data_IF_630810370625
#
_entry.id   IF_630810370625
#
_cell.length_a   1.000
_cell.length_b   1.000
_cell.length_c   1.000
_cell.angle_alpha   90.00
_cell.angle_beta   90.00
_cell.angle_gamma   90.00
#
_symmetry.space_group_name_H-M   'P 1'
#
loop_
_entity.id
_entity.type
_entity.pdbx_description
1 polymer ?
#
# COMPACT_ATOMS: atom_id res chain seq x y z
N UNK A 1 13.34 -0.48 33.89
CA UNK A 1 13.58 0.78 32.64
C UNK A 1 13.50 2.03 33.19
N UNK A 2 14.23 3.50 33.39
CA UNK A 2 13.62 4.45 33.91
C UNK A 2 12.98 5.13 32.59
N UNK A 3 12.32 6.25 32.86
CA UNK A 3 11.25 7.29 32.20
C UNK A 3 12.10 7.26 30.87
N UNK A 4 13.11 8.17 31.06
CA UNK A 4 13.91 8.72 29.94
C UNK A 4 14.24 7.92 29.12
N UNK A 5 15.32 6.81 29.60
CA UNK A 5 15.94 5.51 28.74
C UNK A 5 14.92 4.74 27.78
N UNK A 6 13.30 5.19 27.45
CA UNK A 6 12.17 4.37 27.57
C UNK A 6 11.83 5.68 26.24
N UNK A 7 12.31 6.93 26.46
CA UNK A 7 11.75 7.77 25.23
C UNK A 7 13.00 7.98 24.59
N UNK A 8 14.25 7.53 24.71
CA UNK A 8 15.72 7.41 24.15
C UNK A 8 15.53 6.81 23.07
N UNK A 9 14.77 5.06 23.78
CA UNK A 9 14.69 3.97 23.11
C UNK A 9 13.59 4.22 21.79
N UNK A 10 12.89 4.62 22.01
CA UNK A 10 11.58 5.19 21.54
C UNK A 10 11.78 6.13 19.79
N UNK A 11 12.57 7.27 20.50
CA UNK A 11 13.48 7.93 19.18
C UNK A 11 14.57 7.04 18.63
N UNK A 12 15.28 6.56 19.39
CA UNK A 12 16.44 5.84 18.48
C UNK A 12 15.30 4.46 17.58
N UNK A 13 14.28 4.19 18.14
CA UNK A 13 13.51 3.27 17.02
C UNK A 13 12.77 4.11 15.99
N UNK A 14 12.59 5.06 15.89
CA UNK A 14 12.07 5.69 14.83
C UNK A 14 13.21 6.26 13.90
N UNK A 15 14.45 6.82 14.66
CA UNK A 15 15.45 6.82 13.68
C UNK A 15 15.61 5.72 13.02
N UNK A 16 16.24 4.59 13.45
CA UNK A 16 16.41 3.44 12.71
C UNK A 16 15.43 3.00 11.97
N UNK A 17 14.19 3.03 12.31
CA UNK A 17 13.02 2.38 11.42
C UNK A 17 13.61 3.24 10.06
N UNK A 18 13.41 4.70 9.90
CA UNK A 18 13.15 5.52 9.31
C UNK A 18 14.72 5.47 7.97
N UNK A 19 15.77 5.50 8.86
CA UNK A 19 16.88 5.43 7.48
C UNK A 19 17.07 3.96 7.69
N UNK A 20 16.27 2.80 7.56
CA UNK A 20 16.36 1.37 7.66
C UNK A 20 15.25 1.35 6.24
N UNK A 21 14.36 2.09 6.11
CA UNK A 21 13.32 1.90 5.27
C UNK A 21 13.53 3.15 4.12
N UNK A 22 14.49 4.02 4.50
CA UNK A 22 14.97 4.83 3.14
C UNK A 22 16.06 4.57 2.32
N UNK A 23 16.91 3.72 3.32
CA UNK A 23 17.93 2.63 2.42
C UNK A 23 17.28 2.20 0.96
N UNK A 24 18.53 2.47 -0.39
CA UNK A 24 17.92 2.30 -1.76
C UNK A 24 16.29 2.66 -1.97
N UNK A 25 15.65 3.61 -1.36
CA UNK A 25 14.02 3.83 -1.69
C UNK A 25 14.13 4.60 -3.51
N UNK A 26 15.03 4.64 -3.54
CA UNK A 26 15.55 5.44 -4.72
C UNK A 26 15.97 4.91 -5.93
N UNK A 27 16.52 3.58 -5.97
CA UNK A 27 17.43 2.52 -6.52
C UNK A 27 16.70 1.98 -7.69
N UNK A 28 15.10 1.92 -7.31
CA UNK A 28 14.31 1.46 -7.90
C UNK A 28 12.57 2.48 -8.41
N UNK A 29 12.64 2.57 -10.24
CA UNK A 29 11.47 3.29 -10.87
C UNK A 29 10.43 3.16 -10.42
N UNK A 30 9.48 4.25 -10.49
CA UNK A 30 8.10 4.30 -9.79
C UNK A 30 7.56 2.83 -10.56
N UNK A 31 6.21 2.25 -9.58
CA UNK A 31 5.55 1.53 -10.26
C UNK A 31 4.58 2.30 -10.68
N UNK A 32 3.56 1.84 -11.73
CA UNK A 32 2.36 2.20 -12.23
C UNK A 32 1.15 2.72 -11.17
N UNK A 33 1.16 2.16 -10.34
CA UNK A 33 0.41 2.80 -9.15
C UNK A 33 1.30 3.73 -8.59
N UNK A 34 1.96 4.00 -8.67
CA UNK A 34 3.07 4.84 -7.75
C UNK A 34 3.19 6.32 -8.73
N UNK A 35 3.11 6.05 -10.02
CA UNK A 35 2.99 7.20 -10.99
C UNK A 35 1.17 8.00 -11.00
N UNK A 36 0.55 7.23 -10.89
CA UNK A 36 -0.90 7.66 -10.76
C UNK A 36 -1.07 8.86 -9.19
N UNK A 37 -0.50 8.16 -8.26
CA UNK A 37 -0.11 8.93 -7.06
C UNK A 37 0.74 10.38 -7.22
N UNK A 38 1.63 9.81 -7.57
CA UNK A 38 2.46 11.76 -8.29
C UNK A 38 1.99 12.49 -9.04
N UNK A 39 0.88 11.85 -10.24
CA UNK A 39 0.23 12.48 -10.52
C UNK A 39 -0.48 13.29 -10.35
N UNK A 40 -1.23 12.47 -9.24
CA UNK A 40 -2.13 13.46 -8.69
C UNK A 40 -2.08 14.55 -7.27
N UNK A 41 -0.29 14.36 -7.36
CA UNK A 41 0.20 15.44 -6.98
C UNK A 41 0.37 16.89 -8.09
N UNK A 42 0.34 16.69 -9.18
CA UNK A 42 0.50 17.84 -9.91
C UNK A 42 -1.19 18.41 -10.28
N UNK A 43 -1.84 17.93 -9.71
CA UNK A 43 -3.21 18.57 -10.29
C UNK A 43 -3.42 19.60 -8.71
N UNK A 44 -3.90 20.74 -9.20
CA UNK A 44 -4.53 22.01 -8.27
C UNK A 44 -5.62 21.24 -6.77
N UNK A 45 -4.94 21.97 -6.37
CA UNK A 45 -5.35 21.19 -4.69
C UNK A 45 -6.90 20.97 -4.85
N UNK A 46 -7.64 21.83 -5.17
CA UNK A 46 -9.15 22.05 -5.29
C UNK A 46 -9.68 21.24 -5.99
N UNK A 47 -8.65 21.02 -7.38
CA UNK A 47 -9.10 19.31 -8.24
C UNK A 47 -8.64 18.04 -7.91
N UNK A 48 -8.67 17.86 -6.93
CA UNK A 48 -7.81 16.77 -6.36
C UNK A 48 -9.21 15.31 -5.60
N UNK A 49 -9.66 15.85 -5.22
CA UNK A 49 -11.29 15.25 -5.32
C UNK A 49 -12.28 14.70 -6.42
N UNK A 50 -12.34 15.86 -7.41
CA UNK A 50 -12.76 15.61 -8.92
C UNK A 50 -12.05 14.23 -9.30
N UNK A 51 -10.70 14.17 -8.96
CA UNK A 51 -10.14 13.30 -10.24
C UNK A 51 -10.07 11.60 -9.26
N UNK A 52 -9.80 11.59 -8.30
CA UNK A 52 -10.24 10.75 -7.22
C UNK A 52 -11.27 9.92 -7.68
N UNK A 53 -12.72 10.84 -7.84
CA UNK A 53 -13.82 10.10 -8.26
C UNK A 53 -14.01 8.65 -9.40
N UNK A 54 -12.53 8.87 -10.21
CA UNK A 54 -12.33 7.78 -11.30
C UNK A 54 -11.61 7.05 -10.70
N UNK A 55 -10.54 7.13 -9.34
CA UNK A 55 -9.93 6.41 -8.58
C UNK A 55 -10.00 5.48 -8.09
N UNK A 56 -10.47 3.98 -7.74
CA UNK A 56 -10.41 3.54 -6.56
C UNK A 56 -10.63 3.50 -5.45
N UNK A 57 -9.29 4.82 -4.83
CA UNK A 57 -9.14 5.57 -3.40
C UNK A 57 -9.72 7.01 -3.09
N UNK A 58 -10.02 6.98 -1.75
CA UNK A 58 -10.57 8.23 -1.32
C UNK A 58 -9.37 9.15 -1.31
N UNK A 59 -9.55 10.61 -1.40
CA UNK A 59 -8.80 11.58 -1.97
C UNK A 59 -7.75 12.18 -0.98
N UNK A 60 -8.02 11.54 0.48
CA UNK A 60 -7.34 12.30 1.62
C UNK A 60 -5.86 11.81 1.75
N UNK A 61 -5.33 10.81 1.12
CA UNK A 61 -3.73 10.51 0.82
C UNK A 61 -3.43 11.19 -0.22
N UNK A 62 -4.22 11.47 -1.05
CA UNK A 62 -3.44 12.43 -2.17
C UNK A 62 -3.15 14.08 -1.68
N UNK A 63 -4.42 14.58 -1.18
CA UNK A 63 -4.42 16.01 -0.62
C UNK A 63 -3.05 15.93 0.54
N UNK A 64 -2.31 14.83 1.51
CA UNK A 64 -1.48 15.01 2.09
C UNK A 64 0.00 14.63 1.34
N UNK A 65 -0.21 13.62 0.48
CA UNK A 65 0.80 13.65 -0.76
C UNK A 65 1.24 15.01 -1.68
N UNK A 66 0.31 15.64 -1.87
CA UNK A 66 0.38 17.08 -2.30
C UNK A 66 0.85 17.68 -1.68
N UNK A 67 0.91 17.69 -0.70
CA UNK A 67 1.47 18.94 0.26
C UNK A 67 2.76 18.39 0.74
N UNK A 68 3.27 16.93 0.87
CA UNK A 68 4.41 16.62 1.40
C UNK A 68 5.15 16.70 -0.25
N UNK A 69 5.09 16.65 -1.60
CA UNK A 69 5.29 16.65 -2.92
C UNK A 69 5.83 18.35 -3.01
N UNK A 70 4.94 19.84 -1.93
CA UNK A 70 5.96 21.21 -2.35
C UNK A 70 6.79 21.54 -1.42
N UNK A 71 7.23 20.51 -0.49
CA UNK A 71 8.32 20.36 0.21
C UNK A 71 9.76 19.60 0.14
N UNK A 72 9.28 18.27 -0.58
CA UNK A 72 10.15 17.38 -1.00
C UNK A 72 10.53 16.78 -2.51
N UNK A 73 9.69 17.38 -3.09
CA UNK A 73 9.78 17.21 -4.44
C UNK A 73 9.17 15.87 -5.21
N UNK A 74 9.27 15.85 -7.15
CA UNK A 74 8.80 14.64 -7.52
C UNK A 74 10.15 13.34 -7.34
N UNK A 75 10.81 13.23 -6.52
CA UNK A 75 11.87 12.21 -7.00
C UNK A 75 11.14 11.26 -5.86
N UNK A 76 11.76 9.87 -6.40
CA UNK A 76 11.56 8.37 -5.63
C UNK A 76 11.73 8.72 -4.17
N UNK A 77 12.98 9.39 -3.58
CA UNK A 77 13.18 9.43 -2.65
C UNK A 77 12.35 10.16 -1.88
N UNK A 78 11.93 11.68 -2.42
CA UNK A 78 10.70 12.99 -1.99
C UNK A 78 9.75 12.41 -1.63
N UNK A 79 8.89 11.69 -2.66
CA UNK A 79 7.52 11.42 -2.69
C UNK A 79 7.53 9.89 -1.66
N UNK A 80 8.29 9.03 -1.80
CA UNK A 80 8.35 7.83 -1.00
C UNK A 80 8.44 7.87 0.60
N UNK A 81 9.39 8.70 0.94
CA UNK A 81 9.59 9.36 2.40
C UNK A 81 8.24 10.05 3.01
N UNK A 82 7.50 10.11 2.51
CA UNK A 82 5.76 10.18 2.74
C UNK A 82 5.67 8.70 3.97
N UNK A 83 5.56 7.96 2.76
CA UNK A 83 5.37 6.82 3.38
C UNK A 83 6.33 5.84 4.58
N UNK A 84 7.66 6.40 4.49
CA UNK A 84 8.49 6.14 5.51
C UNK A 84 8.22 6.61 6.83
N UNK A 85 7.51 7.74 6.66
CA UNK A 85 7.70 8.61 7.43
C UNK A 85 6.25 8.55 8.30
N UNK A 86 5.22 8.08 8.10
CA UNK A 86 4.03 7.40 8.69
C UNK A 86 4.22 5.96 8.93
N UNK A 87 4.66 5.33 8.42
CA UNK A 87 5.40 3.91 9.32
C UNK A 87 6.19 3.90 10.23
N UNK A 88 7.26 4.61 9.98
CA UNK A 88 8.27 5.33 11.21
C UNK A 88 7.12 6.04 12.64
N UNK A 89 5.99 7.03 12.58
CA UNK A 89 5.45 6.99 13.71
C UNK A 89 4.57 6.31 13.81
N UNK A 90 3.94 5.48 13.13
CA UNK A 90 3.31 3.89 13.53
C UNK A 90 4.06 3.09 15.34
N UNK A 91 5.59 3.11 14.77
CA UNK A 91 6.28 2.82 16.09
C UNK A 91 6.27 3.91 17.01
N UNK A 92 6.30 5.28 16.90
CA UNK A 92 6.16 5.60 18.45
C UNK A 92 5.02 5.88 19.15
N UNK A 93 3.93 5.84 18.29
CA UNK A 93 2.07 5.26 18.37
C UNK A 93 1.93 4.85 19.39
N UNK A 94 2.58 3.50 18.89
CA UNK A 94 2.24 2.34 19.27
C UNK A 94 3.15 1.59 20.64
N UNK A 95 4.53 2.21 20.34
CA UNK A 95 5.16 1.93 21.75
C UNK A 95 5.04 2.76 22.67
N UNK A 96 5.03 4.11 22.58
CA UNK A 96 3.99 4.80 23.74
C UNK A 96 2.49 4.16 24.48
N UNK A 97 2.02 3.39 23.84
CA UNK A 97 0.43 3.02 23.92
C UNK A 97 1.11 2.13 24.96
N UNK A 98 1.53 1.14 24.02
CA UNK A 98 1.87 -0.43 24.47
C UNK A 98 2.82 -0.53 25.90
N UNK A 99 3.66 0.93 26.09
CA UNK A 99 4.31 1.01 27.36
C UNK A 99 3.09 1.32 28.71
N UNK A 100 2.12 1.81 28.18
CA UNK A 100 0.94 2.65 28.90
C UNK A 100 0.02 1.41 29.68
N UNK A 101 -0.30 0.74 28.44
CA UNK A 101 -1.46 -0.16 29.12
C UNK A 101 -1.07 -1.75 29.06
N UNK A 102 0.52 -2.01 28.59
CA UNK A 102 1.35 -3.53 29.12
C UNK A 102 2.37 -3.50 29.71
N UNK A 103 3.42 -3.09 29.30
CA UNK A 103 4.91 -2.98 29.90
C UNK A 103 6.00 -2.57 28.87
N UNK A 104 6.78 -2.12 29.20
CA UNK A 104 8.07 -1.74 28.58
C UNK A 104 8.58 -2.38 27.64
N UNK A 105 8.76 -4.49 27.74
CA UNK A 105 9.54 -5.10 27.40
C UNK A 105 8.30 -5.66 26.07
N UNK A 106 7.33 -5.52 26.17
CA UNK A 106 6.31 -5.89 25.37
C UNK A 106 6.86 -4.60 24.21
N UNK A 107 6.41 -2.97 24.29
CA UNK A 107 7.01 -1.99 23.55
C UNK A 107 8.19 -1.81 23.15
N UNK A 108 9.07 -2.85 23.73
CA UNK A 108 10.44 -3.09 22.87
C UNK A 108 10.80 -3.92 22.04
N UNK A 109 10.08 -5.34 22.01
CA UNK A 109 9.60 -6.36 21.31
C UNK A 109 9.15 -5.56 20.07
N UNK A 110 7.84 -5.47 20.43
CA UNK A 110 7.03 -4.86 19.44
C UNK A 110 7.72 -3.94 18.07
N UNK A 111 8.01 -2.81 18.73
CA UNK A 111 9.56 -2.08 18.24
C UNK A 111 10.48 -2.72 17.77
N UNK A 112 11.06 -3.72 18.23
CA UNK A 112 12.24 -4.23 17.17
C UNK A 112 11.67 -4.91 16.15
N UNK A 113 10.93 -6.18 16.26
CA UNK A 113 9.72 -6.81 15.09
C UNK A 113 9.30 -6.05 14.21
N UNK A 114 8.85 -4.99 14.56
CA UNK A 114 8.35 -4.22 13.09
C UNK A 114 9.46 -3.51 12.82
N UNK A 115 10.20 -3.12 13.08
CA UNK A 115 11.57 -2.76 12.34
C UNK A 115 11.82 -3.52 10.81
N UNK A 116 12.60 -4.52 11.41
CA UNK A 116 12.38 -5.69 10.85
C UNK A 116 11.60 -6.40 9.67
N UNK A 117 10.19 -6.00 10.12
CA UNK A 117 9.40 -6.79 9.15
C UNK A 117 9.62 -6.36 7.92
N UNK A 118 9.73 -7.64 6.94
CA UNK A 118 9.99 -7.25 5.58
C UNK A 118 8.58 -6.58 4.82
N UNK A 119 7.37 -7.36 4.97
CA UNK A 119 6.24 -6.42 4.19
C UNK A 119 6.30 -5.16 4.76
N UNK A 120 6.52 -4.48 6.24
CA UNK A 120 6.23 -3.17 6.02
C UNK A 120 7.72 -2.53 5.47
N UNK A 121 8.39 -3.05 5.39
CA UNK A 121 9.71 -2.61 4.57
C UNK A 121 9.13 -2.04 3.10
N UNK A 122 8.60 -3.28 2.66
CA UNK A 122 8.32 -2.80 1.07
C UNK A 122 7.44 -2.19 1.12
N UNK A 123 6.33 -2.17 1.81
CA UNK A 123 5.15 -0.80 1.68
C UNK A 123 5.12 0.51 2.27
N UNK A 124 6.48 0.38 2.88
CA UNK A 124 6.82 1.69 3.39
C UNK A 124 8.11 1.90 2.22
N UNK A 125 8.50 1.62 1.65
CA UNK A 125 9.50 1.86 -0.06
C UNK A 125 8.31 2.06 -0.51
N UNK A 126 6.87 2.46 -0.88
CA UNK A 126 5.94 2.34 -1.84
C UNK A 126 5.05 3.91 -1.88
N UNK A 127 4.84 4.75 -2.53
CA UNK A 127 4.49 6.18 -2.65
C UNK A 127 2.78 5.85 -3.10
N UNK A 128 2.48 5.16 -1.39
CA UNK A 128 0.98 4.43 -1.83
C UNK A 128 0.33 4.44 -0.11
N UNK A 129 -0.87 4.89 -0.14
CA UNK A 129 -1.66 5.10 1.60
C UNK A 129 -1.61 4.04 2.03
N UNK A 130 -0.90 2.95 2.31
CA UNK A 130 -0.60 2.10 3.19
C UNK A 130 0.25 2.34 4.26
N UNK A 131 0.95 3.16 4.61
CA UNK A 131 1.79 3.47 5.45
C UNK A 131 0.85 4.48 6.21
N UNK A 132 0.21 5.33 5.81
CA UNK A 132 -0.95 6.09 5.94
C UNK A 132 -2.08 5.31 6.78
N UNK A 133 -2.26 4.41 6.47
CA UNK A 133 -3.58 4.01 6.73
C UNK A 133 -3.27 3.01 8.22
N UNK A 134 -2.38 2.36 7.95
CA UNK A 134 -1.94 1.82 9.23
C UNK A 134 -1.53 2.68 10.54
N UNK A 135 -0.92 3.97 10.23
CA UNK A 135 -0.41 4.81 11.27
C UNK A 135 -1.87 5.37 11.74
N UNK A 136 -3.15 5.65 10.81
CA UNK A 136 -4.36 6.27 11.31
C UNK A 136 -5.16 4.63 11.97
N UNK A 137 -5.45 3.72 11.73
CA UNK A 137 -5.81 2.80 12.32
C UNK A 137 -4.83 2.37 13.45
N UNK A 138 -4.29 2.77 14.01
CA UNK A 138 -3.22 2.96 14.93
C UNK A 138 -3.88 3.89 16.15
N UNK A 139 -4.06 5.03 15.52
CA UNK A 139 -4.70 6.29 16.46
C UNK A 139 -6.22 5.50 16.26
N UNK A 140 -7.12 5.31 15.44
CA UNK A 140 -8.22 4.67 15.86
C UNK A 140 -8.44 3.57 16.78
N UNK A 141 -7.55 2.72 17.04
CA UNK A 141 -7.98 1.57 18.15
C UNK A 141 -7.53 2.68 19.25
N UNK A 142 -6.49 3.54 19.45
CA UNK A 142 -5.90 4.36 20.44
C UNK A 142 -7.16 5.30 20.85
N UNK A 143 -7.25 5.52 19.91
CA UNK A 143 -8.57 6.48 20.28
C UNK A 143 -9.86 5.54 20.66
N UNK A 144 -10.63 4.23 20.68
CA UNK A 144 -11.46 3.92 20.68
C UNK A 144 -10.95 2.71 21.94
N UNK A 145 -10.18 2.76 22.42
CA UNK A 145 -9.59 2.11 23.84
C UNK A 145 -9.54 3.18 24.84
N UNK A 146 -9.49 4.60 24.67
CA UNK A 146 -9.44 5.81 25.09
C UNK A 146 -11.32 5.95 25.77
N UNK A 147 -11.77 5.84 24.08
CA UNK A 147 -12.86 5.85 24.30
C UNK A 147 -14.17 4.69 25.73
N UNK A 148 -13.32 3.34 25.11
CA UNK A 148 -13.80 2.89 26.37
C UNK A 148 -13.56 2.82 28.19
N UNK A 149 -12.10 3.13 28.25
CA UNK A 149 -11.50 3.48 29.49
C UNK A 149 -12.40 4.65 30.20
N UNK A 150 -12.86 6.23 29.31
CA UNK A 150 -12.98 7.16 29.78
C UNK A 150 -14.08 7.80 29.63
N UNK A 151 -15.16 6.66 28.24
CA UNK A 151 -16.75 7.02 28.02
C UNK A 151 -16.99 8.46 28.08
N UNK A 152 -15.80 9.68 27.44
CA UNK A 152 -16.62 10.81 27.50
C UNK A 152 -16.66 11.16 25.92
N UNK A 153 -16.97 12.56 26.08
CA UNK A 153 -17.82 13.02 24.56
C UNK A 153 -16.87 13.74 23.61
N UNK A 154 -15.58 13.93 24.20
CA UNK A 154 -13.99 14.14 23.38
C UNK A 154 -13.66 12.81 22.45
N UNK A 155 -13.54 12.14 23.55
CA UNK A 155 -12.95 10.63 22.80
C UNK A 155 -13.80 10.00 22.07
N UNK A 156 -15.20 10.24 21.93
CA UNK A 156 -16.01 9.85 21.30
C UNK A 156 -16.18 10.66 19.52
N UNK A 157 -16.01 11.72 20.13
CA UNK A 157 -15.79 12.91 18.81
C UNK A 157 -14.61 12.30 17.96
N UNK A 158 -13.62 12.25 18.78
CA UNK A 158 -12.04 11.83 18.08
C UNK A 158 -12.23 11.02 17.43
N UNK A 159 -12.97 9.69 18.38
CA UNK A 159 -12.80 8.36 17.34
C UNK A 159 -13.82 8.48 16.18
N UNK A 160 -15.03 9.43 15.92
CA UNK A 160 -15.91 9.33 14.79
C UNK A 160 -14.57 10.19 13.71
N UNK A 161 -14.12 11.21 13.88
CA UNK A 161 -13.13 12.20 13.20
C UNK A 161 -11.92 11.00 12.53
N UNK A 162 -11.40 10.21 13.46
CA UNK A 162 -9.83 9.41 12.83
C UNK A 162 -10.85 7.95 11.91
N UNK A 163 -12.04 7.77 12.13
CA UNK A 163 -12.81 6.43 11.51
C UNK A 163 -13.04 7.29 10.18
N UNK A 164 -13.40 8.58 10.61
CA UNK A 164 -13.52 9.54 8.95
C UNK A 164 -12.30 9.63 8.13
N UNK A 165 -11.38 9.69 9.04
CA UNK A 165 -10.47 10.14 8.03
C UNK A 165 -9.37 8.25 7.70
N UNK A 166 -9.71 7.40 8.33
CA UNK A 166 -9.53 6.53 7.77
C UNK A 166 -10.30 5.51 6.57
N UNK A 167 -11.26 6.20 6.47
CA UNK A 167 -12.38 5.57 5.12
C UNK A 167 -12.20 6.60 4.07
N UNK A 168 -11.72 7.72 4.57
CA UNK A 168 -11.27 9.19 3.58
C UNK A 168 -10.05 8.69 2.87
N UNK A 169 -9.43 7.78 3.65
CA UNK A 169 -7.56 7.01 2.70
C UNK A 169 -7.53 6.07 2.16
N UNK A 170 -8.56 5.14 2.51
CA UNK A 170 -9.48 3.95 1.61
C UNK A 170 -10.37 3.08 2.45
N UNK A 171 -11.14 3.00 1.29
CA UNK A 171 -12.29 2.15 1.84
C UNK A 171 -12.41 0.93 2.23
N UNK A 172 -11.42 0.17 1.76
CA UNK A 172 -11.67 -1.09 2.95
C UNK A 172 -11.15 -0.84 4.51
N UNK A 173 -10.82 -0.09 4.84
CA UNK A 173 -10.60 0.85 6.28
C UNK A 173 -11.83 0.64 6.81
N UNK A 174 -13.25 1.16 6.14
CA UNK A 174 -14.78 1.07 7.01
C UNK A 174 -14.78 -0.84 7.93
N UNK A 175 -14.03 -1.69 7.37
CA UNK A 175 -13.90 -2.53 7.63
C UNK A 175 -13.66 -2.76 9.10
N UNK A 176 -13.03 -2.19 9.89
CA UNK A 176 -12.62 -1.71 11.26
C UNK A 176 -13.83 -1.64 11.97
N UNK A 177 -14.90 -0.56 11.80
CA UNK A 177 -16.04 0.03 12.22
C UNK A 177 -17.13 -1.33 12.75
N UNK A 178 -16.93 -2.09 12.31
CA UNK A 178 -18.08 -3.42 12.57
C UNK A 178 -17.37 -4.41 13.42
N UNK A 179 -15.66 -4.23 13.52
CA UNK A 179 -15.49 -5.07 14.46
C UNK A 179 -15.16 -4.25 15.80
N UNK A 180 -15.33 -2.75 15.97
CA UNK A 180 -15.42 -1.61 16.91
C UNK A 180 -16.18 -1.82 17.53
N UNK A 181 -17.83 -2.33 16.89
CA UNK A 181 -19.34 -2.15 17.21
C UNK A 181 -19.30 -3.70 17.54
N UNK A 182 -18.86 -5.10 17.18
CA UNK A 182 -18.61 -6.31 17.75
C UNK A 182 -18.38 -6.38 19.18
N UNK A 183 -17.19 -5.66 19.12
CA UNK A 183 -16.45 -6.03 20.41
C UNK A 183 -16.86 -5.08 21.68
N UNK A 184 -17.52 -4.21 21.24
CA UNK A 184 -18.83 -3.62 22.30
C UNK A 184 -19.87 -4.29 22.57
N UNK A 185 -20.38 -4.49 21.91
CA UNK A 185 -21.27 -5.45 22.27
C UNK A 185 -21.33 -6.78 22.90
N UNK A 186 -20.11 -7.13 22.96
CA UNK A 186 -19.30 -8.32 23.52
C UNK A 186 -18.87 -7.88 24.69
N UNK A 187 -18.52 -6.60 24.76
CA UNK A 187 -17.41 -6.64 26.55
C UNK A 187 -17.66 -5.50 27.28
N UNK A 188 -18.58 -4.40 26.50
CA UNK A 188 -18.97 -3.31 26.94
C UNK A 188 -20.31 -2.90 26.24
N UNK A 189 -21.51 -3.76 26.59
CA UNK A 189 -22.44 -3.52 26.18
C UNK A 189 -23.35 -1.85 26.67
N UNK A 190 -22.48 -1.53 27.68
CA UNK A 190 -23.03 -0.11 28.12
C UNK A 190 -22.44 1.20 27.60
N UNK A 191 -21.33 1.00 26.18
CA UNK A 191 -21.34 1.91 25.54
C UNK A 191 -21.74 1.74 23.95
N UNK A 192 -22.78 0.56 23.64
CA UNK A 192 -23.40 0.77 22.54
C UNK A 192 -23.64 2.19 22.10
N UNK A 193 -24.51 2.75 23.07
CA UNK A 193 -25.43 4.04 21.93
C UNK A 193 -24.27 5.02 21.99
N UNK A 194 -23.34 5.40 22.63
CA UNK A 194 -21.90 5.94 22.62
C UNK A 194 -20.99 5.92 20.88
N UNK A 195 -20.80 4.51 20.67
CA UNK A 195 -20.61 4.09 19.77
C UNK A 195 -21.36 4.20 18.06
N UNK A 196 -22.66 3.93 18.72
CA UNK A 196 -23.40 4.15 17.45
C UNK A 196 -23.46 5.99 17.13
N UNK A 197 -23.04 7.02 18.34
CA UNK A 197 -23.52 8.27 17.66
C UNK A 197 -21.25 8.33 17.36
N UNK A 198 -21.10 7.43 17.30
CA UNK A 198 -19.14 8.07 16.68
C UNK A 198 -19.42 7.07 15.13
N UNK A 199 -20.33 6.41 15.32
CA UNK A 199 -20.50 5.55 13.88
C UNK A 199 -21.15 6.97 12.89
N UNK A 200 -22.48 7.08 13.33
CA UNK A 200 -23.14 8.71 12.34
C UNK A 200 -22.11 9.65 12.49
N UNK A 201 -21.65 10.05 13.68
CA UNK A 201 -20.50 10.90 12.76
C UNK A 201 -19.70 11.09 12.01
N UNK A 202 -19.00 9.33 12.30
CA UNK A 202 -18.12 9.40 10.81
C UNK A 202 -19.02 8.90 9.64
N UNK A 203 -20.20 8.58 9.19
CA UNK A 203 -21.20 8.28 8.33
C UNK A 203 -21.51 10.16 7.90
N UNK A 204 -21.90 11.17 8.94
CA UNK A 204 -22.05 12.32 8.46
C UNK A 204 -21.24 12.98 7.61
N UNK A 205 -19.78 12.77 8.55
CA UNK A 205 -18.99 13.25 7.42
C UNK A 205 -18.27 12.71 6.13
N UNK A 206 -18.60 11.30 6.05
CA UNK A 206 -18.62 10.70 4.82
C UNK A 206 -19.79 11.20 3.92
N UNK A 207 -20.81 11.73 4.11
CA UNK A 207 -22.43 12.49 3.68
C UNK A 207 -21.56 13.66 2.93
N UNK A 208 -21.13 14.48 3.41
CA UNK A 208 -20.51 15.53 3.06
C UNK A 208 -19.35 15.65 2.37
N UNK A 209 -18.38 14.71 2.43
CA UNK A 209 -17.14 14.63 1.69
C UNK A 209 -17.31 13.98 0.20
N UNK A 210 -17.81 12.60 0.50
CA UNK A 210 -17.58 11.64 -0.38
C UNK A 210 -18.69 12.17 -1.29
N UNK A 211 -18.85 11.81 -3.05
CA UNK A 211 -19.67 12.13 -4.13
C UNK A 211 -20.18 11.15 -4.67
N UNK A 212 -21.42 11.04 -5.14
CA UNK A 212 -22.71 10.18 -5.58
C UNK A 212 -21.53 8.79 -6.39
N UNK A 213 -20.66 9.20 -7.21
CA UNK A 213 -20.04 8.36 -7.35
C UNK A 213 -19.07 7.54 -7.31
N UNK A 214 -18.29 8.16 -6.32
CA UNK A 214 -17.91 7.55 -4.96
C UNK A 214 -18.33 6.28 -4.48
N UNK A 215 -19.75 6.66 -3.60
CA UNK A 215 -20.80 5.58 -3.42
C UNK A 215 -21.15 4.73 -4.06
N UNK A 216 -21.34 4.70 -5.25
CA UNK A 216 -21.99 4.11 -6.72
C UNK A 216 -20.38 3.20 -6.37
N UNK A 217 -19.22 3.47 -6.77
CA UNK A 217 -17.94 2.43 -6.44
C UNK A 217 -18.36 1.73 -5.49
N UNK A 218 -18.42 1.95 -4.46
CA UNK A 218 -18.47 1.21 -2.54
C UNK A 218 -19.18 0.45 -2.98
N UNK A 219 -20.69 0.98 -3.63
CA UNK A 219 -21.88 -0.11 -3.66
C UNK A 219 -21.40 -1.18 -4.80
N UNK A 220 -21.62 -0.65 -6.51
CA UNK A 220 -21.19 -1.18 -7.32
C UNK A 220 -19.94 -2.19 -7.61
N UNK A 221 -19.28 -2.12 -6.24
CA UNK A 221 -18.51 -3.25 -6.42
C UNK A 221 -18.81 -4.53 -6.02
N UNK A 222 -20.60 -4.55 -5.77
CA UNK A 222 -21.48 -5.46 -5.73
C UNK A 222 -21.92 -5.98 -6.83
N UNK A 223 -22.13 -5.22 -8.17
CA UNK A 223 -22.33 -5.60 -9.69
C UNK A 223 -21.99 -5.71 -10.32
N UNK A 224 -21.96 -5.45 -11.65
CA UNK A 224 -21.72 -5.84 -12.93
C UNK A 224 -19.90 -5.48 -13.24
N UNK A 225 -19.51 -4.41 -12.61
CA UNK A 225 -18.13 -3.77 -12.69
C UNK A 225 -17.18 -4.98 -12.16
N UNK A 226 -17.99 -6.00 -11.54
CA UNK A 226 -17.07 -7.00 -11.06
C UNK A 226 -16.62 -8.50 -12.15
N UNK A 227 -17.17 -7.95 -13.25
CA UNK A 227 -17.14 -9.20 -14.15
C UNK A 227 -15.34 -9.04 -14.55
N UNK A 228 -14.85 -7.59 -14.88
CA UNK A 228 -13.66 -7.33 -15.27
C UNK A 228 -12.87 -6.99 -14.39
N UNK A 229 -12.78 -7.85 -13.18
CA UNK A 229 -11.60 -7.09 -12.57
C UNK A 229 -10.47 -8.41 -12.13
N UNK A 230 -9.10 -7.06 -12.07
CA UNK A 230 -7.80 -8.31 -11.98
C UNK A 230 -8.11 -9.10 -11.25
N UNK A 231 -8.65 -8.67 -10.10
CA UNK A 231 -8.52 -9.53 -8.88
C UNK A 231 -9.44 -10.34 -9.14
N UNK A 232 -8.64 -11.76 -8.82
CA UNK A 232 -9.14 -13.06 -8.97
C UNK A 232 -9.91 -13.36 -7.48
N UNK A 233 -11.11 -14.33 -7.57
CA UNK A 233 -11.91 -14.57 -6.39
C UNK A 233 -10.80 -15.73 -5.26
N UNK A 234 -10.70 -15.34 -4.17
CA UNK A 234 -9.82 -16.05 -2.99
C UNK A 234 -9.60 -17.70 -3.18
N UNK A 235 -8.68 -18.01 -3.06
CA UNK A 235 -8.39 -19.62 -2.77
C UNK A 235 -7.86 -19.88 -1.73
N UNK A 236 -8.03 -20.81 -1.16
CA UNK A 236 -6.88 -21.22 0.23
C UNK A 236 -5.62 -21.06 -0.21
N UNK A 237 -4.81 -20.97 -1.03
CA UNK A 237 -3.84 -20.91 -1.41
C UNK A 237 -3.68 -19.42 -1.16
N UNK A 238 -4.40 -18.70 -1.38
CA UNK A 238 -4.10 -16.93 -1.38
C UNK A 238 -4.11 -16.83 0.29
N UNK A 239 -4.84 -17.38 1.19
CA UNK A 239 -4.90 -17.26 2.65
C UNK A 239 -3.88 -17.93 3.20
N UNK A 240 -3.25 -18.88 2.71
CA UNK A 240 -2.03 -19.48 3.00
C UNK A 240 -0.69 -18.42 2.53
N UNK A 241 -0.88 -17.88 1.36
CA UNK A 241 0.20 -16.52 1.23
C UNK A 241 -0.09 -15.89 1.59
N UNK A 242 -0.78 -15.28 2.57
CA UNK A 242 -1.39 -14.11 3.12
C UNK A 242 -0.36 -14.49 4.44
N UNK A 243 -0.96 -15.43 5.30
CA UNK A 243 -0.48 -16.19 6.39
C UNK A 243 1.51 -16.06 6.44
N UNK A 244 1.70 -16.74 5.26
CA UNK A 244 3.18 -16.87 5.00
C UNK A 244 4.51 -14.85 5.01
N UNK A 245 3.49 -14.07 4.15
CA UNK A 245 4.06 -13.00 3.83
C UNK A 245 3.80 -12.14 4.77
N UNK A 246 2.48 -11.65 5.37
CA UNK A 246 2.37 -11.18 6.53
C UNK A 246 2.50 -11.57 8.08
N UNK A 247 2.37 -12.59 8.62
CA UNK A 247 2.91 -13.41 9.67
C UNK A 247 3.59 -14.31 9.59
N UNK A 248 4.95 -14.18 9.33
CA UNK A 248 5.99 -14.13 9.29
C UNK A 248 6.12 -15.64 9.16
N UNK A 249 5.24 -16.71 9.04
CA UNK A 249 4.59 -17.95 8.16
C UNK A 249 3.49 -18.56 8.83
N UNK A 250 2.79 -19.26 8.06
CA UNK A 250 1.63 -19.82 8.74
C UNK A 250 2.19 -20.98 9.75
N UNK A 251 3.54 -21.58 10.07
CA UNK A 251 3.77 -22.46 10.68
C UNK A 251 4.00 -21.24 11.60
N UNK A 252 4.35 -19.96 12.31
CA UNK A 252 4.61 -19.00 13.04
C UNK A 252 3.11 -18.67 13.89
N UNK A 253 2.20 -18.68 12.90
CA UNK A 253 1.00 -17.67 13.13
C UNK A 253 0.01 -19.02 14.24
N UNK A 254 0.17 -20.30 13.86
CA UNK A 254 0.21 -21.64 14.62
C UNK A 254 0.40 -21.70 15.84
N UNK A 255 1.95 -21.30 16.01
CA UNK A 255 2.85 -21.14 16.93
C UNK A 255 2.37 -20.30 18.12
N UNK A 256 1.62 -19.02 17.39
CA UNK A 256 1.42 -18.02 17.92
C UNK A 256 -0.28 -18.10 18.36
N UNK A 257 -0.94 -18.82 17.73
CA UNK A 257 -2.18 -19.16 18.29
C UNK A 257 -2.33 -20.25 19.47
N UNK A 258 -1.39 -21.36 19.20
CA UNK A 258 -1.35 -22.00 20.89
C UNK A 258 -0.54 -21.71 21.45
N UNK A 259 0.43 -20.22 21.80
CA UNK A 259 0.67 -19.86 22.71
C UNK A 259 -0.49 -18.73 23.12
N UNK A 260 -1.44 -18.22 22.17
CA UNK A 260 -2.25 -17.26 22.90
C UNK A 260 -3.10 -18.52 24.07
N UNK A 261 -3.57 -19.96 23.16
CA UNK A 261 -4.26 -20.69 23.93
C UNK A 261 -4.06 -21.07 25.44
N UNK A 262 -2.52 -21.27 25.13
CA UNK A 262 -1.98 -21.78 26.47
C UNK A 262 -2.30 -20.27 27.40
N UNK A 263 -1.59 -18.84 27.33
CA UNK A 263 -1.95 -17.96 27.92
C UNK A 263 -3.35 -17.75 28.39
N UNK A 264 -4.32 -17.52 27.56
CA UNK A 264 -5.70 -17.27 27.71
C UNK A 264 -6.20 -18.59 29.14
N UNK A 265 -5.25 -19.75 29.12
CA UNK A 265 -5.79 -20.97 29.48
C UNK A 265 -5.18 -20.39 31.00
N UNK A 266 -4.12 -20.91 31.14
CA UNK A 266 -3.25 -19.70 32.53
C UNK A 266 -4.09 -18.39 32.95
N UNK A 267 -4.44 -17.54 32.54
CA UNK A 267 -4.43 -16.38 33.10
C UNK A 267 -6.19 -16.08 33.36
N UNK A 268 -6.80 -16.69 32.98
CA UNK A 268 -8.31 -17.23 33.14
C UNK A 268 -8.77 -16.16 34.61
N UNK A 269 -7.88 -15.99 35.70
CA UNK A 269 -8.30 -15.52 36.73
C UNK A 269 -8.57 -14.06 36.88
N UNK A 270 -7.28 -13.49 36.26
CA UNK A 270 -7.08 -12.34 36.49
C UNK A 270 -7.01 -11.53 35.31
N UNK A 271 -8.16 -11.13 34.65
CA UNK A 271 -8.06 -10.74 33.66
C UNK A 271 -8.37 -8.90 33.55
N UNK A 272 -7.48 -7.96 33.79
CA UNK A 272 -7.61 -6.86 34.01
C UNK A 272 -8.87 -6.02 33.07
N UNK A 273 -8.87 -4.29 32.98
CA UNK A 273 -9.55 -4.13 31.94
C UNK A 273 -8.50 -4.01 30.97
N UNK A 274 -7.82 -3.28 30.85
CA UNK A 274 -6.64 -3.25 30.52
C UNK A 274 -5.88 -4.27 29.45
N UNK A 275 -5.98 -5.49 29.60
CA UNK A 275 -5.70 -6.81 29.33
C UNK A 275 -6.85 -7.40 28.12
N UNK A 276 -8.47 -6.73 28.61
CA UNK A 276 -9.24 -6.59 27.32
C UNK A 276 -9.21 -6.30 25.79
N UNK A 277 -8.20 -5.35 25.69
CA UNK A 277 -7.93 -4.72 24.17
C UNK A 277 -7.10 -5.83 23.67
N UNK A 278 -6.27 -6.26 24.00
CA UNK A 278 -5.61 -7.99 23.75
C UNK A 278 -6.52 -8.61 22.71
N UNK A 279 -7.73 -8.78 22.98
CA UNK A 279 -9.14 -9.13 22.64
C UNK A 279 -9.30 -9.02 21.28
N UNK A 280 -9.36 -7.79 21.20
CA UNK A 280 -9.79 -6.77 20.19
C UNK A 280 -8.40 -6.44 19.57
N UNK A 281 -7.12 -7.06 19.72
CA UNK A 281 -6.06 -7.13 18.87
C UNK A 281 -6.31 -8.30 18.09
N UNK A 282 -6.12 -9.33 18.52
CA UNK A 282 -6.90 -10.65 18.57
C UNK A 282 -8.02 -11.32 17.45
N UNK A 283 -9.26 -10.26 17.32
CA UNK A 283 -10.30 -9.79 16.48
C UNK A 283 -9.42 -9.44 15.13
N UNK A 284 -8.66 -7.93 15.36
CA UNK A 284 -8.49 -7.39 14.26
C UNK A 284 -7.37 -8.04 13.15
N UNK A 285 -6.94 -9.43 14.16
CA UNK A 285 -5.24 -9.77 13.82
C UNK A 285 -5.82 -11.33 12.44
N UNK A 286 -6.98 -11.65 13.20
CA UNK A 286 -7.11 -13.08 12.94
C UNK A 286 -8.58 -12.65 12.11
N UNK A 287 -9.59 -12.31 12.42
CA UNK A 287 -11.06 -12.29 11.94
C UNK A 287 -11.33 -11.24 10.96
N UNK A 288 -10.61 -10.46 10.79
CA UNK A 288 -10.52 -9.31 9.63
C UNK A 288 -9.69 -10.27 8.54
N UNK A 289 -8.80 -10.57 8.24
CA UNK A 289 -8.00 -11.49 7.55
C UNK A 289 -9.23 -12.78 6.53
N UNK A 290 -9.64 -13.27 8.00
CA UNK A 290 -10.48 -14.49 7.60
C UNK A 290 -11.57 -14.10 7.26
N UNK A 291 -12.32 -12.56 7.61
CA UNK A 291 -13.36 -12.57 6.75
C UNK A 291 -13.18 -11.96 5.21
N UNK A 292 -11.94 -11.00 5.17
CA UNK A 292 -12.02 -11.18 3.42
C UNK A 292 -11.82 -12.09 3.08
N UNK A 293 -11.07 -13.36 3.50
CA UNK A 293 -11.06 -14.59 2.93
C UNK A 293 -12.14 -15.02 2.26
N UNK A 294 -13.74 -14.94 3.13
CA UNK A 294 -14.57 -15.41 2.92
C UNK A 294 -15.40 -14.90 2.31
N UNK A 295 -15.14 -13.36 2.32
CA UNK A 295 -15.88 -12.78 0.95
C UNK A 295 -15.13 -12.64 -0.01
N UNK A 296 -14.22 -12.55 0.00
CA UNK A 296 -13.08 -12.65 -1.13
C UNK A 296 -12.92 -14.16 -2.23
N UNK A 297 -13.63 -15.24 -1.49
CA UNK A 297 -14.11 -16.21 -2.06
C UNK A 297 -15.60 -16.21 -2.85
N UNK A 298 -15.89 -15.32 -2.55
CA UNK A 298 -17.12 -14.59 -3.21
C UNK A 298 -17.20 -13.68 -4.31
N UNK A 299 -16.78 -12.93 -3.87
CA UNK A 299 -16.55 -11.17 -4.50
C UNK A 299 -15.22 -10.69 -4.81
N UNK A 300 -14.26 -10.77 -6.00
CA UNK A 300 -13.06 -10.66 -5.90
C UNK A 300 -12.35 -9.63 -5.21
N UNK A 301 -12.12 -9.33 -3.61
CA UNK A 301 -11.38 -8.64 -3.01
C UNK A 301 -10.09 -8.51 -2.06
N UNK A 302 -9.92 -10.03 -1.89
CA UNK A 302 -8.60 -10.37 -1.03
C UNK A 302 -7.48 -10.28 -2.13
N UNK A 303 -6.63 -8.86 -1.29
CA UNK A 303 -5.42 -8.74 -1.94
C UNK A 303 -4.73 -8.46 -0.14
N UNK A 304 -3.47 -9.14 -0.33
CA UNK A 304 -2.70 -8.97 0.84
C UNK A 304 -2.70 -7.79 1.27
N UNK A 305 -2.58 -6.62 0.06
CA UNK A 305 -1.78 -4.85 0.47
C UNK A 305 -3.09 -4.49 1.05
N UNK A 306 -4.42 -5.01 0.72
CA UNK A 306 -5.74 -4.33 1.35
C UNK A 306 -5.98 -4.47 2.97
N UNK A 307 -5.36 -5.59 3.38
CA UNK A 307 -4.96 -6.21 4.74
C UNK A 307 -4.38 -6.26 5.58
N UNK A 308 -3.12 -5.53 4.81
CA UNK A 308 -1.99 -5.25 5.50
C UNK A 308 -1.70 -4.17 7.15
N UNK A 309 -3.13 -3.88 7.29
CA UNK A 309 -3.18 -2.58 8.35
C UNK A 309 -3.51 -3.88 9.83
N UNK A 310 -3.16 -5.52 9.62
CA UNK A 310 -3.69 -6.13 10.21
C UNK A 310 -2.56 -6.45 11.12
N UNK A 311 -1.53 -5.99 10.61
CA UNK A 311 -0.02 -6.70 10.44
C UNK A 311 0.66 -6.20 11.80
N UNK A 312 0.77 -4.66 12.06
CA UNK A 312 0.82 -4.37 13.68
C UNK A 312 0.39 -5.10 14.50
N UNK A 313 -0.98 -5.60 14.85
CA UNK A 313 -1.95 -6.19 15.68
C UNK A 313 -1.33 -7.37 16.24
N UNK A 314 -0.85 -7.94 14.97
CA UNK A 314 -0.24 -9.34 15.27
C UNK A 314 1.47 -9.51 15.58
N UNK A 315 1.88 -8.32 15.33
CA UNK A 315 2.92 -8.40 15.84
C UNK A 315 3.07 -7.49 17.04
N UNK A 316 2.21 -6.75 17.93
CA UNK A 316 1.89 -6.88 19.04
C UNK A 316 1.48 -8.01 19.78
N UNK A 317 0.23 -8.70 19.12
CA UNK A 317 0.25 -10.37 20.04
C UNK A 317 1.34 -11.22 19.99
N UNK A 318 2.15 -10.91 19.32
CA UNK A 318 3.43 -11.94 19.18
C UNK A 318 4.26 -11.40 20.19
N UNK A 319 4.63 -10.25 20.33
CA UNK A 319 5.70 -9.71 21.29
C UNK A 319 5.21 -9.69 22.50
N UNK A 320 3.54 -9.46 23.20
CA UNK A 320 2.90 -9.33 24.34
C UNK A 320 3.17 -11.03 24.63
N UNK A 321 3.57 -12.32 23.54
CA UNK A 321 3.17 -13.66 23.95
C UNK A 321 4.70 -14.21 24.59
N UNK A 322 5.32 -13.08 23.53
CA UNK A 322 7.30 -13.88 24.28
C UNK A 322 7.48 -13.04 25.38
N UNK A 323 7.16 -11.77 25.85
CA UNK A 323 7.18 -11.39 27.56
C UNK A 323 6.73 -12.81 27.98
N UNK A 324 5.52 -13.56 27.83
CA UNK A 324 4.96 -14.08 28.59
C UNK A 324 5.98 -15.67 28.87
N UNK A 325 6.38 -15.69 27.73
CA UNK A 325 7.00 -16.75 27.95
C UNK A 325 8.42 -17.28 28.45
N UNK A 326 8.89 -15.95 29.07
CA UNK A 326 10.37 -15.52 30.11
C UNK A 326 11.18 -16.16 28.87
N UNK A 327 12.23 -17.14 29.32
CA UNK A 327 13.17 -17.67 28.40
C UNK A 327 13.18 -17.93 27.09
N UNK A 328 12.08 -19.17 26.85
CA UNK A 328 11.82 -19.30 25.45
C UNK A 328 11.14 -18.61 24.85
N UNK A 329 10.29 -17.21 25.09
CA UNK A 329 10.14 -16.16 24.83
C UNK A 329 10.96 -15.58 24.49
N UNK A 330 12.59 -15.20 24.97
CA UNK A 330 13.59 -14.71 24.07
C UNK A 330 14.20 -15.35 23.36
N UNK A 331 14.07 -17.07 23.14
CA UNK A 331 14.79 -17.65 22.08
C UNK A 331 13.64 -17.42 20.75
N UNK A 332 12.57 -17.65 20.81
CA UNK A 332 11.43 -17.54 19.71
C UNK A 332 11.69 -15.90 18.78
N UNK A 333 11.88 -14.72 19.98
CA UNK A 333 12.35 -13.38 19.33
C UNK A 333 13.81 -13.40 18.52
N UNK A 334 14.85 -14.38 19.03
CA UNK A 334 16.14 -14.39 17.87
C UNK A 334 15.24 -14.96 16.81
N UNK A 335 14.47 -16.05 16.93
CA UNK A 335 14.34 -16.91 15.58
C UNK A 335 13.56 -16.12 14.83
N UNK A 336 12.17 -15.55 15.06
CA UNK A 336 12.02 -14.39 14.44
C UNK A 336 12.46 -13.28 13.78
N UNK A 337 13.45 -12.82 14.52
CA UNK A 337 14.26 -11.68 14.28
C UNK A 337 15.33 -12.52 12.62
N UNK A 338 15.87 -13.56 13.04
CA UNK A 338 16.72 -14.41 12.22
C UNK A 338 15.94 -14.27 11.08
N UNK A 339 14.63 -14.61 11.19
CA UNK A 339 13.83 -15.01 9.95
C UNK A 339 13.64 -13.91 9.23
N UNK A 340 13.24 -12.94 9.96
CA UNK A 340 12.74 -11.26 9.25
C UNK A 340 14.22 -10.63 8.22
N UNK A 341 14.96 -10.98 9.48
CA UNK A 341 16.22 -9.96 8.70
C UNK A 341 16.99 -11.04 7.39
N UNK A 342 16.97 -12.45 7.71
CA UNK A 342 16.81 -13.21 6.38
C UNK A 342 16.08 -12.34 4.96
N UNK A 343 14.97 -12.31 5.40
CA UNK A 343 14.38 -11.87 3.96
C UNK A 343 14.18 -10.65 3.69
N UNK A 344 14.56 -9.83 4.33
CA UNK A 344 14.66 -8.42 4.17
C UNK A 344 15.20 -8.31 2.69
N UNK A 345 14.39 -7.29 1.68
CA UNK A 345 14.78 -7.26 0.85
C UNK A 345 14.85 -5.07 0.12
N UNK A 346 16.00 -5.26 0.00
CA UNK A 346 15.86 -3.25 -0.35
C UNK A 346 15.77 -3.30 -1.52
N UNK A 347 14.98 -2.31 -2.27
CA UNK A 347 15.31 -1.51 -3.35
C UNK A 347 14.36 -2.85 -4.47
N UNK A 348 13.57 -3.56 -4.15
CA UNK A 348 13.11 -4.58 -4.72
C UNK A 348 12.09 -3.87 -5.71
N UNK A 349 11.82 -4.24 -7.23
CA UNK A 349 11.73 -3.83 -8.69
C UNK A 349 10.49 -4.02 -8.17
N UNK A 350 9.36 -2.72 -8.64
CA UNK A 350 7.68 -3.33 -8.60
C UNK A 350 7.20 -3.21 -9.53
N UNK A 351 7.49 -3.42 -11.11
CA UNK A 351 7.77 -3.10 -11.81
C UNK A 351 8.10 -2.91 -13.02
N UNK A 352 7.75 -2.42 -14.09
CA UNK A 352 8.71 -1.86 -15.14
C UNK A 352 10.10 -1.11 -14.95
N UNK A 353 11.19 -1.13 -15.74
CA UNK A 353 12.25 -0.47 -15.66
C UNK A 353 11.89 0.82 -16.64
N UNK A 354 11.49 1.77 -16.37
CA UNK A 354 10.89 2.81 -17.68
C UNK A 354 12.14 3.80 -17.42
N UNK A 355 12.81 3.86 -16.33
CA UNK A 355 14.19 5.22 -16.24
C UNK A 355 15.06 4.67 -16.97
N UNK A 356 15.64 3.13 -17.24
CA UNK A 356 16.45 2.83 -17.70
C UNK A 356 16.33 2.95 -19.25
N UNK A 357 14.75 2.89 -19.82
CA UNK A 357 14.38 2.60 -21.10
C UNK A 357 14.43 4.30 -21.20
N UNK A 358 13.77 5.23 -20.96
CA UNK A 358 13.80 6.66 -20.90
C UNK A 358 15.23 6.98 -21.20
N UNK A 359 16.06 7.11 -20.32
CA UNK A 359 17.75 7.33 -20.25
C UNK A 359 18.30 6.41 -21.26
N UNK A 360 17.58 5.78 -21.76
CA UNK A 360 18.19 5.00 -23.37
C UNK A 360 17.58 5.90 -24.49
N UNK A 361 16.86 5.89 -24.64
CA UNK A 361 16.06 6.88 -26.01
C UNK A 361 16.24 8.37 -25.68
N UNK A 362 17.22 8.76 -24.42
CA UNK A 362 17.59 10.77 -24.80
C UNK A 362 19.05 9.99 -25.25
N UNK A 363 19.57 9.33 -25.02
CA UNK A 363 20.82 9.06 -25.89
C UNK A 363 20.88 9.52 -27.75
N UNK A 364 19.43 9.28 -28.36
CA UNK A 364 19.23 9.18 -29.68
C UNK A 364 19.37 10.58 -29.94
N UNK A 365 20.06 10.83 -30.83
CA UNK A 365 20.56 12.11 -31.05
C UNK A 365 19.09 12.71 -32.40
N UNK A 366 19.09 11.83 -33.11
CA UNK A 366 17.63 11.88 -33.66
C UNK A 366 16.25 11.44 -33.25
N UNK A 367 15.45 12.56 -32.79
CA UNK A 367 14.27 12.00 -31.76
C UNK A 367 13.64 10.75 -32.55
N UNK A 368 13.66 9.28 -32.95
CA UNK A 368 12.65 8.85 -33.28
C UNK A 368 11.65 8.70 -33.03
N UNK A 369 10.64 8.11 -33.99
CA UNK A 369 9.20 7.74 -33.26
C UNK A 369 9.46 6.99 -32.11
N UNK A 370 9.01 6.97 -31.13
CA UNK A 370 8.66 5.88 -30.08
C UNK A 370 6.94 5.75 -29.98
N UNK A 371 6.94 4.02 -30.02
CA UNK A 371 5.73 3.45 -29.81
C UNK A 371 5.99 2.14 -28.53
N UNK A 372 4.92 2.98 -27.53
CA UNK A 372 4.71 2.06 -26.40
C UNK A 372 3.82 0.94 -26.74
N UNK A 373 4.32 0.21 -26.35
CA UNK A 373 3.14 -1.46 -26.76
C UNK A 373 2.18 -1.82 -25.19
N UNK A 374 1.73 -0.74 -24.37
CA UNK A 374 1.06 -1.05 -23.47
C UNK A 374 0.65 0.45 -23.07
N UNK A 375 -0.94 0.65 -23.44
CA UNK A 375 -1.31 2.18 -22.59
C UNK A 375 -0.86 2.59 -21.48
N UNK A 376 -1.62 2.05 -20.49
CA UNK A 376 -1.70 1.76 -19.48
C UNK A 376 -0.17 2.13 -18.80
N UNK A 377 1.20 2.14 -19.47
CA UNK A 377 2.91 2.34 -18.92
C UNK A 377 3.01 3.58 -19.33
N UNK A 378 2.59 4.57 -20.65
CA UNK A 378 3.15 5.65 -21.33
C UNK A 378 3.05 6.27 -20.55
N UNK A 379 2.54 6.78 -19.01
CA UNK A 379 2.85 7.84 -18.45
C UNK A 379 3.67 7.57 -17.58
N UNK A 380 4.47 6.25 -17.70
CA UNK A 380 5.42 5.71 -16.82
C UNK A 380 6.87 6.64 -17.50
N UNK A 381 6.79 5.83 -18.96
CA UNK A 381 7.96 6.41 -19.81
C UNK A 381 7.94 7.97 -19.53
N UNK A 382 7.08 8.60 -19.69
CA UNK A 382 6.94 10.55 -19.87
C UNK A 382 7.52 11.10 -18.77
N UNK A 383 6.85 10.50 -17.90
CA UNK A 383 7.72 11.23 -16.64
C UNK A 383 9.28 11.22 -16.48
N UNK A 384 10.02 10.03 -16.51
CA UNK A 384 11.14 9.93 -17.09
C UNK A 384 12.10 10.37 -18.21
N UNK A 385 11.28 10.61 -19.13
CA UNK A 385 11.97 11.07 -20.40
C UNK A 385 11.28 12.74 -20.45
N UNK A 386 10.59 13.24 -19.85
CA UNK A 386 10.36 14.55 -20.12
C UNK A 386 9.71 14.83 -18.71
N UNK A 387 9.85 15.49 -17.58
CA UNK A 387 9.10 15.87 -16.80
C UNK A 387 8.20 17.04 -16.94
N UNK A 388 8.62 17.86 -17.62
CA UNK A 388 7.87 18.99 -17.82
C UNK A 388 6.55 18.97 -19.19
N UNK A 389 6.72 17.39 -19.98
CA UNK A 389 5.47 17.04 -20.50
C UNK A 389 4.94 16.31 -19.89
N UNK A 390 5.55 15.58 -18.81
CA UNK A 390 4.47 15.22 -18.26
C UNK A 390 3.45 15.55 -16.90
N UNK A 391 4.04 16.84 -16.65
CA UNK A 391 2.97 17.74 -16.16
C UNK A 391 1.89 18.59 -16.92
N UNK A 392 2.17 18.85 -17.80
CA UNK A 392 1.01 19.46 -19.22
C UNK A 392 0.20 18.17 -19.48
N UNK A 393 0.94 16.93 -19.66
CA UNK A 393 -0.07 16.03 -20.30
C UNK A 393 -1.06 15.27 -18.95
N UNK A 394 -2.62 16.03 -19.22
CA UNK A 394 -3.61 15.77 -18.75
C UNK A 394 -3.86 14.42 -19.00
N UNK A 395 -4.95 13.44 -18.26
CA UNK A 395 -5.29 12.32 -18.47
C UNK A 395 -6.35 12.45 -19.92
N UNK A 396 -5.28 11.15 -20.82
CA UNK A 396 -6.00 11.49 -22.09
C UNK A 396 -5.30 12.05 -23.60
N UNK A 397 -4.01 12.64 -23.73
CA UNK A 397 -3.97 13.46 -24.29
C UNK A 397 -2.41 12.68 -25.39
N UNK A 398 -3.44 12.12 -26.05
CA UNK A 398 -3.03 11.08 -27.19
C UNK A 398 -2.51 12.34 -28.31
N UNK A 399 -3.31 13.36 -28.60
CA UNK A 399 -2.80 13.98 -29.66
C UNK A 399 -1.82 14.85 -29.16
N UNK A 400 -1.37 15.73 -27.67
CA UNK A 400 -0.16 15.84 -27.63
C UNK A 400 1.28 15.10 -27.82
N UNK A 401 0.86 13.37 -27.49
CA UNK A 401 1.88 12.77 -27.45
C UNK A 401 2.28 12.87 -28.59
N UNK A 402 1.42 12.33 -29.80
CA UNK A 402 1.32 12.03 -30.91
C UNK A 402 2.25 13.20 -31.64
N UNK A 403 1.96 14.45 -31.26
CA UNK A 403 2.73 15.59 -32.00
C UNK A 403 4.33 15.76 -31.69
N UNK A 404 4.69 15.15 -30.82
CA UNK A 404 6.32 14.58 -30.07
C UNK A 404 6.91 13.43 -30.84
N UNK A 405 5.91 12.40 -31.43
CA UNK A 405 6.55 11.09 -32.47
C UNK A 405 6.06 10.06 -30.78
N UNK A 406 5.25 10.24 -30.08
CA UNK A 406 5.34 9.04 -28.76
C UNK A 406 4.00 8.28 -29.22
N UNK A 407 3.57 7.39 -29.43
CA UNK A 407 2.31 6.25 -29.80
C UNK A 407 2.52 5.44 -28.76
N UNK A 408 1.25 5.36 -28.10
CA UNK A 408 0.84 4.54 -27.78
C UNK A 408 -0.08 3.56 -28.45
N UNK A 409 0.46 1.70 -28.80
CA UNK A 409 -0.34 0.89 -29.58
C UNK A 409 -0.60 -0.20 -29.03
N UNK A 410 -1.21 -0.68 -29.03
CA UNK A 410 -1.56 -2.38 -28.26
C UNK A 410 -1.88 -3.55 -28.89
N UNK A 411 -2.01 -3.26 -30.31
CA UNK A 411 -1.76 -4.23 -31.08
C UNK A 411 -0.98 -3.51 -33.08
N UNK A 412 -0.71 -5.12 -33.42
CA UNK A 412 -0.56 -5.02 -34.96
C UNK A 412 -1.67 -3.61 -35.68
N UNK A 413 -2.57 -3.66 -35.31
CA UNK A 413 -3.93 -2.81 -36.14
C UNK A 413 -3.64 -1.23 -35.53
N UNK A 414 -3.41 -1.03 -34.59
CA UNK A 414 -3.62 0.42 -34.49
C UNK A 414 -1.94 1.17 -35.33
N UNK A 415 -1.02 -0.03 -34.33
CA UNK A 415 0.56 0.03 -35.56
C UNK A 415 0.09 1.07 -36.82
N UNK A 416 -1.31 -0.15 -37.64
CA UNK A 416 -0.95 0.34 -38.91
C UNK A 416 -1.66 1.46 -39.21
N UNK A 417 -2.17 2.54 -38.23
CA UNK A 417 -3.10 3.73 -38.29
C UNK A 417 -1.99 5.00 -38.08
N UNK A 418 -0.95 4.45 -37.42
CA UNK A 418 0.45 5.66 -36.72
C UNK A 418 1.14 5.66 -38.58
N UNK A 419 0.97 7.13 -39.12
CA UNK A 419 1.90 7.10 -40.36
C UNK A 419 3.36 6.95 -40.09
N UNK A 420 3.82 6.02 -40.35
CA UNK A 420 5.47 5.69 -40.62
C UNK A 420 6.37 6.08 -41.86
N UNK A 421 5.38 6.70 -42.94
CA UNK A 421 5.81 6.12 -44.03
C UNK A 421 7.28 6.94 -43.90
N UNK A 422 7.53 8.61 -43.67
CA UNK A 422 8.56 9.33 -43.44
C UNK A 422 9.40 8.61 -42.50
N UNK A 423 9.34 7.62 -41.20
CA UNK A 423 9.82 7.48 -40.54
C UNK A 423 11.32 6.61 -40.82
N UNK A 424 12.51 6.86 -40.64
CA UNK A 424 13.53 6.68 -40.77
C UNK A 424 14.39 5.17 -39.71
N UNK A 425 14.02 6.22 -38.33
CA UNK A 425 14.06 5.08 -37.33
C UNK A 425 13.12 4.83 -35.79
N UNK A 426 12.45 3.72 -35.50
CA UNK A 426 11.22 3.53 -34.71
C UNK A 426 11.96 2.90 -33.42
N UNK A 427 11.89 3.58 -32.41
CA UNK A 427 11.71 3.21 -31.26
C UNK A 427 10.49 1.96 -30.60
N UNK A 428 10.71 0.29 -30.74
CA UNK A 428 9.57 -0.03 -29.96
C UNK A 428 10.20 -0.60 -28.91
N UNK A 429 9.08 -0.28 -28.01
CA UNK A 429 8.87 -1.19 -26.28
C UNK A 429 7.96 -2.09 -25.86
N UNK A 430 8.13 -3.22 -26.16
CA UNK A 430 7.00 -4.34 -26.08
C UNK A 430 7.46 -4.64 -24.33
N UNK A 431 6.31 -4.94 -23.88
CA UNK A 431 6.05 -5.69 -22.04
C UNK A 431 5.54 -6.96 -22.74
N UNK A 432 6.13 -7.84 -21.61
CA UNK A 432 6.34 -9.24 -21.86
C UNK A 432 4.32 -9.70 -22.17
N UNK A 433 3.60 -8.96 -21.46
CA UNK A 433 2.00 -9.59 -21.00
C UNK A 433 1.36 -9.63 -22.33
N UNK A 434 1.90 -9.62 -23.63
CA UNK A 434 1.13 -10.06 -24.80
C UNK A 434 2.21 -10.37 -26.04
N UNK A 435 2.59 -11.25 -25.80
CA UNK A 435 3.97 -12.47 -25.97
C UNK A 435 3.28 -12.59 -27.62
N UNK A 436 1.60 -13.09 -28.23
CA UNK A 436 1.34 -13.26 -29.25
C UNK A 436 1.11 -12.08 -30.09
N UNK A 437 0.72 -10.69 -29.37
CA UNK A 437 0.79 -9.64 -30.55
C UNK A 437 1.84 -8.86 -30.82
N UNK A 438 3.06 -9.22 -29.55
CA UNK A 438 4.49 -8.84 -30.14
C UNK A 438 5.38 -9.16 -31.23
N UNK A 439 4.61 -10.65 -31.45
CA UNK A 439 5.32 -11.52 -32.75
C UNK A 439 4.36 -11.07 -34.24
N UNK A 440 3.18 -10.86 -33.89
CA UNK A 440 2.63 -9.97 -35.24
C UNK A 440 3.15 -8.60 -35.36
N UNK A 441 3.51 -7.86 -34.09
CA UNK A 441 4.04 -6.39 -34.02
C UNK A 441 4.92 -6.48 -35.27
N UNK A 442 6.02 -7.40 -34.59
CA UNK A 442 7.23 -7.71 -35.28
C UNK A 442 7.08 -8.03 -36.49
N UNK A 443 6.34 -8.95 -36.98
CA UNK A 443 6.06 -9.26 -38.56
C UNK A 443 5.61 -8.08 -39.29
N UNK A 444 4.93 -7.54 -38.92
CA UNK A 444 4.56 -6.18 -39.37
C UNK A 444 5.55 -5.41 -39.98
N UNK A 445 6.45 -4.79 -38.99
CA UNK A 445 8.02 -4.09 -39.24
C UNK A 445 8.57 -4.73 -40.03
N UNK A 446 8.90 -6.28 -40.59
CA UNK A 446 9.70 -7.15 -41.38
C UNK A 446 8.74 -6.93 -42.38
N UNK A 447 7.57 -6.96 -42.91
CA UNK A 447 7.05 -6.45 -44.04
C UNK A 447 7.07 -5.12 -44.71
N UNK A 448 7.07 -4.45 -43.81
CA UNK A 448 7.30 -2.97 -44.23
C UNK A 448 8.53 -2.44 -44.41
N UNK A 449 9.73 -3.37 -44.34
CA UNK A 449 11.02 -2.83 -44.71
C UNK A 449 11.83 -2.47 -43.90
N UNK A 450 11.25 -2.42 -42.28
CA UNK A 450 11.97 -2.22 -41.35
C UNK A 450 12.89 -3.16 -40.92
N UNK A 451 14.41 -2.88 -40.63
CA UNK A 451 15.09 -4.17 -40.09
C UNK A 451 15.18 -3.54 -38.33
N UNK A 452 15.65 -4.88 -37.55
CA UNK A 452 15.88 -5.06 -36.52
C UNK A 452 17.50 -4.52 -36.50
N UNK A 453 17.88 -3.31 -36.03
CA UNK A 453 19.30 -3.03 -35.83
C UNK A 453 19.74 -3.02 -34.38
N UNK A 454 19.16 -3.00 -33.74
CA UNK A 454 19.30 -2.77 -32.00
C UNK A 454 18.49 -4.04 -31.00
N UNK A 455 18.94 -4.27 -30.18
CA UNK A 455 17.75 -5.31 -29.65
C UNK A 455 18.63 -4.92 -28.11
N UNK A 456 17.81 -4.56 -27.06
CA UNK A 456 18.19 -5.09 -25.98
C UNK A 456 16.72 -4.86 -24.62
N UNK A 457 17.18 -5.79 -23.40
CA UNK A 457 15.99 -6.22 -22.44
C UNK A 457 16.30 -5.23 -21.49
N UNK A 458 16.06 -4.44 -20.96
CA UNK A 458 15.32 -3.72 -19.70
C UNK A 458 14.26 -4.31 -19.10
N UNK A 459 14.56 -4.67 -17.58
CA UNK A 459 13.61 -5.16 -16.32
C UNK A 459 12.09 -5.04 -17.17
N UNK A 460 11.52 -6.29 -17.49
CA UNK A 460 10.19 -5.84 -17.89
C UNK A 460 10.04 -5.79 -19.03
N UNK A 461 11.22 -5.16 -19.93
CA UNK A 461 10.88 -4.39 -20.95
C UNK A 461 11.62 -5.02 -22.28
N UNK A 462 11.12 -5.20 -23.75
CA UNK A 462 12.03 -5.72 -24.35
C UNK A 462 11.71 -4.13 -25.54
N UNK A 463 13.24 -3.70 -25.60
CA UNK A 463 13.58 -2.43 -26.29
C UNK A 463 13.59 -3.16 -27.79
N UNK A 464 13.53 -2.65 -28.94
CA UNK A 464 13.56 -3.13 -30.50
C UNK A 464 13.94 -1.36 -31.04
N UNK A 465 15.12 -1.66 -31.63
CA UNK A 465 15.21 0.10 -32.47
C UNK A 465 15.26 -1.16 -34.02
N UNK A 466 13.87 -0.03 -34.46
CA UNK A 466 13.79 -0.29 -36.33
C UNK A 466 14.49 0.56 -36.85
N UNK A 467 15.14 0.34 -38.49
CA UNK A 467 15.78 1.43 -39.20
C UNK A 467 15.17 0.95 -40.70
N UNK A 468 14.55 1.39 -40.81
CA UNK A 468 14.25 1.80 -42.63
C UNK A 468 15.07 1.41 -43.52
N UNK A 469 15.12 0.45 -44.20
CA UNK A 469 16.25 -0.02 -45.76
C UNK A 469 16.67 1.06 -46.60
#
# INVERSE_FOLDING_TARGET
>A
MNKNHFYIFILFSFILNFILKLFKIDSMPYSYDEIISVKDTLIDFGHIKHESEWDSNPPFYYYCLWIWEKIFGLSELGIRSFSVTFNSLTIVTLGFYLKKHFDYITAIFFSIIYIFHPTLLNYAQEARCYSLLIFLISLSIICFHNFILNNNKINLIILGLINFLLIYTHYIAAFIIPFQFLFIILFYKKHIINNIIAGLITLFLISLRFTKKQFELIIGVTSDSIKETWIKKATFSNLLDFLNTMYFSYVFFLLILLSILYVLNKERKVITNSENILYYFIFIAAFVPLSFYIIGAITPIFINRYILFTVPFFIIITAYLITKLNKLGFILLIVILSFEIYNLKFGVSKGINFKSVASYTKKFKNKPLVIINKKDVTELFIFYYDIELFKKIKYNSKAELNALNIFDANSAQEIKEINLIDQKTILLFQTFDTEAENIKINEWFKLNNYKNSKYNLFEGVKFTLFQKN
#
